data_IF_172107078376
#
_entry.id   IF_172107078376
#
_cell.length_a   1.000
_cell.length_b   1.000
_cell.length_c   1.000
_cell.angle_alpha   90.00
_cell.angle_beta   90.00
_cell.angle_gamma   90.00
#
_symmetry.space_group_name_H-M   'P 1'
#
loop_
_entity.id
_entity.type
_entity.pdbx_description
1 polymer ?
#
# COMPACT_ATOMS: atom_id res chain seq x y z
N UNK A 1 -16.63 -7.75 -7.93
CA UNK A 1 -15.37 -8.01 -9.00
C UNK A 1 -15.66 -6.93 -9.54
N UNK A 2 -14.70 -5.88 -10.47
CA UNK A 2 -15.31 -5.07 -11.21
C UNK A 2 -13.97 -4.86 -12.45
N UNK A 3 -13.82 -4.36 -13.74
CA UNK A 3 -12.83 -3.96 -13.79
C UNK A 3 -13.09 -2.36 -15.11
N UNK A 4 -12.43 -1.83 -14.65
CA UNK A 4 -12.63 -0.23 -14.92
C UNK A 4 -11.32 0.35 -16.08
N UNK A 5 -11.54 0.70 -17.10
CA UNK A 5 -11.07 1.04 -18.36
C UNK A 5 -11.09 2.62 -18.03
N UNK A 6 -9.94 3.01 -17.89
CA UNK A 6 -9.38 3.83 -16.94
C UNK A 6 -8.05 4.40 -17.64
N UNK A 7 -8.03 5.57 -18.77
CA UNK A 7 -6.55 5.88 -19.09
C UNK A 7 -5.42 4.91 -20.07
N UNK A 8 -6.92 4.54 -20.63
CA UNK A 8 -6.66 3.03 -21.56
C UNK A 8 -5.47 1.99 -20.81
N UNK A 9 -5.93 2.11 -19.17
CA UNK A 9 -5.37 0.94 -18.50
C UNK A 9 -6.71 0.09 -17.93
N UNK A 10 -6.77 -1.30 -18.22
CA UNK A 10 -7.73 -2.37 -17.10
C UNK A 10 -6.99 -2.15 -15.77
N UNK A 11 -7.97 -1.53 -14.72
CA UNK A 11 -8.14 -1.77 -13.32
C UNK A 11 -9.23 -2.56 -12.71
N UNK A 12 -8.52 -3.70 -11.88
CA UNK A 12 -9.00 -4.35 -11.46
C UNK A 12 -9.20 -4.11 -9.82
N UNK A 13 -11.02 -4.06 -9.39
CA UNK A 13 -11.36 -3.78 -7.85
C UNK A 13 -12.18 -4.86 -7.81
N UNK A 14 -12.30 -4.76 -6.45
CA UNK A 14 -12.86 -5.64 -5.71
C UNK A 14 -13.61 -4.75 -4.61
N UNK A 15 -15.06 -5.38 -4.35
CA UNK A 15 -16.12 -4.39 -3.35
C UNK A 15 -16.86 -5.31 -2.79
N UNK A 16 -16.92 -5.17 -1.30
CA UNK A 16 -17.99 -5.40 -0.75
C UNK A 16 -19.02 -4.79 0.44
N UNK A 17 -20.24 -5.24 0.25
CA UNK A 17 -21.44 -4.60 1.01
C UNK A 17 -21.44 -3.26 0.33
N UNK A 18 -21.73 -3.61 -1.05
CA UNK A 18 -21.82 -2.19 -2.01
C UNK A 18 -22.43 -1.25 -1.68
N UNK A 19 -24.06 -1.54 -0.86
CA UNK A 19 -24.97 -0.60 -0.18
C UNK A 19 -24.52 0.53 1.04
N UNK A 20 -23.53 0.32 2.07
CA UNK A 20 -23.17 0.49 3.19
C UNK A 20 -22.59 1.99 2.77
N UNK A 21 -23.31 2.71 3.54
CA UNK A 21 -22.90 4.45 3.57
C UNK A 21 -21.24 5.14 4.19
N UNK A 22 -20.38 3.50 4.63
CA UNK A 22 -19.77 4.08 4.99
C UNK A 22 -18.77 3.52 3.81
N UNK A 23 -17.37 4.45 3.28
CA UNK A 23 -16.38 3.16 2.36
C UNK A 23 -15.20 3.53 3.11
N UNK A 24 -14.29 2.37 2.94
CA UNK A 24 -12.82 2.00 3.26
C UNK A 24 -12.14 1.60 1.55
N UNK A 25 -11.18 2.16 1.32
CA UNK A 25 -10.55 2.32 -0.04
C UNK A 25 -9.32 1.61 0.36
N UNK A 26 -8.57 0.34 0.19
CA UNK A 26 -7.47 -0.32 0.17
C UNK A 26 -6.81 -0.28 -0.58
N UNK A 27 -5.41 -0.33 -0.73
CA UNK A 27 -4.30 -0.42 -1.35
C UNK A 27 -2.98 -0.84 -0.64
N UNK A 28 -2.89 -2.06 -1.34
CA UNK A 28 -1.58 -3.19 -1.21
C UNK A 28 -0.37 -2.61 -1.52
N UNK A 29 0.56 -3.53 -0.81
CA UNK A 29 2.02 -3.33 -0.81
C UNK A 29 2.61 -3.47 -1.97
N UNK A 30 4.00 -4.01 -1.93
CA UNK A 30 5.24 -4.34 -3.32
C UNK A 30 4.96 -5.68 -2.98
N UNK A 31 4.36 -6.68 -4.41
CA UNK A 31 4.25 -7.65 -4.37
C UNK A 31 2.38 -8.37 -3.62
N UNK A 32 1.50 -7.49 -3.40
CA UNK A 32 0.54 -7.47 -3.07
C UNK A 32 -0.79 -7.77 -4.45
N UNK A 33 -1.83 -7.62 -3.88
CA UNK A 33 -3.01 -7.48 -4.83
C UNK A 33 -4.50 -7.17 -3.89
N UNK A 34 -5.39 -7.05 -4.08
CA UNK A 34 -6.89 -6.92 -3.72
C UNK A 34 -6.80 -8.18 -2.69
N UNK A 35 -6.19 -9.43 -2.99
CA UNK A 35 -6.17 -10.59 -2.12
C UNK A 35 -5.84 -10.45 -1.17
N UNK A 36 -4.50 -9.93 -0.24
CA UNK A 36 -4.30 -9.61 0.44
C UNK A 36 -5.30 -9.14 1.96
N UNK A 37 -5.79 -8.20 1.43
CA UNK A 37 -7.47 -7.80 2.22
C UNK A 37 -8.48 -8.50 2.43
N UNK A 38 -8.55 -9.67 2.28
CA UNK A 38 -9.77 -10.85 2.21
C UNK A 38 -9.61 -11.21 3.91
N UNK A 39 -8.80 -11.30 4.94
CA UNK A 39 -8.78 -11.76 5.63
C UNK A 39 -9.31 -10.54 6.73
N UNK A 40 -8.83 -9.27 6.60
CA UNK A 40 -9.12 -8.14 7.27
C UNK A 40 -10.57 -7.86 7.15
N UNK A 41 -11.12 -8.07 5.67
CA UNK A 41 -12.26 -7.81 5.31
C UNK A 41 -13.21 -8.34 6.00
N UNK A 42 -13.22 -9.95 5.97
CA UNK A 42 -13.89 -10.78 6.62
C UNK A 42 -14.30 -10.69 7.72
N UNK A 43 -13.29 -9.81 8.60
CA UNK A 43 -13.71 -9.33 10.19
C UNK A 43 -13.74 -7.98 9.97
N UNK A 44 -14.35 -7.02 9.19
CA UNK A 44 -15.16 -6.04 9.22
C UNK A 44 -16.32 -5.65 9.05
N UNK A 45 -17.23 -5.18 10.45
CA UNK A 45 -18.63 -5.21 9.88
C UNK A 45 -19.30 -4.64 8.35
N UNK A 46 -20.87 -5.01 8.56
CA UNK A 46 -21.39 -5.06 6.74
C UNK A 46 -21.45 -3.76 6.71
N UNK A 47 -21.66 -2.72 7.22
CA UNK A 47 -22.29 -1.90 7.00
C UNK A 47 -20.77 -0.97 6.43
N UNK A 48 -19.93 -1.25 6.33
CA UNK A 48 -18.75 -0.71 5.78
C UNK A 48 -18.87 -1.39 3.94
N UNK A 49 -18.47 -0.03 3.18
CA UNK A 49 -17.96 -1.03 1.92
C UNK A 49 -17.20 -0.73 1.67
N UNK A 50 -16.37 -2.21 1.49
CA UNK A 50 -15.15 -2.19 1.26
C UNK A 50 -14.63 -2.29 -0.07
N UNK A 51 -13.30 -1.54 -0.63
CA UNK A 51 -12.92 -1.15 -1.66
C UNK A 51 -11.45 -1.54 -1.73
N UNK A 52 -11.27 -2.60 -2.52
CA UNK A 52 -10.04 -3.03 -2.71
C UNK A 52 -9.26 -2.91 -4.32
N UNK A 53 -8.32 -1.84 -4.62
CA UNK A 53 -7.30 -1.52 -5.94
C UNK A 53 -6.23 -2.57 -6.11
N UNK A 54 -6.16 -2.66 -7.22
CA UNK A 54 -5.03 -4.09 -7.51
C UNK A 54 -4.23 -2.52 -8.35
N UNK A 55 -2.98 -2.24 -8.07
CA UNK A 55 -2.29 -0.63 -8.18
C UNK A 55 -1.53 -1.26 -9.69
N UNK A 56 -1.18 -0.15 -10.26
CA UNK A 56 -0.68 -0.44 -11.80
C UNK A 56 0.50 -1.53 -11.36
N UNK A 57 0.29 -2.79 -12.53
CA UNK A 57 1.42 -3.71 -12.67
C UNK A 57 1.54 -5.08 -11.31
N UNK A 58 0.01 -4.56 -11.06
CA UNK A 58 0.29 -6.27 -9.76
C UNK A 58 -1.19 -6.43 -9.77
N UNK A 59 -1.14 -8.13 -9.00
CA UNK A 59 -2.68 -8.65 -9.58
C UNK A 59 -2.97 -8.55 -10.97
N UNK A 60 -4.50 -8.22 -10.89
CA UNK A 60 -5.50 -8.34 -12.27
C UNK A 60 -5.23 -7.06 -12.63
N UNK A 61 -4.53 -5.37 -11.90
CA UNK A 61 -4.59 -4.60 -12.87
C UNK A 61 -3.48 -4.73 -14.30
N UNK A 62 -3.80 -3.47 -15.20
CA UNK A 62 -2.61 -3.94 -16.28
C UNK A 62 -1.32 -4.04 -16.16
N UNK A 63 -0.67 -4.41 -16.68
CA UNK A 63 1.33 -4.42 -16.56
C UNK A 63 1.60 -3.51 -17.75
N UNK A 64 1.21 -2.23 -18.00
CA UNK A 64 2.12 -1.46 -19.38
C UNK A 64 3.77 -1.67 -19.43
N UNK A 65 3.98 -1.76 -20.53
CA UNK A 65 5.73 -1.29 -20.75
C UNK A 65 5.82 -0.25 -20.16
N UNK A 66 5.50 0.77 -20.77
CA UNK A 66 5.82 2.48 -20.48
C UNK A 66 6.00 2.43 -19.22
N UNK A 67 7.34 3.14 -18.28
CA UNK A 67 7.53 2.98 -17.39
C UNK A 67 6.91 4.20 -16.57
N UNK A 68 6.96 5.34 -17.31
CA UNK A 68 5.92 6.82 -16.81
C UNK A 68 4.53 6.45 -16.70
N UNK A 69 4.25 5.19 -16.88
CA UNK A 69 2.65 4.69 -16.20
C UNK A 69 2.78 4.46 -14.70
N UNK A 70 3.88 4.03 -14.40
CA UNK A 70 4.42 3.68 -13.08
C UNK A 70 4.37 4.81 -12.16
N UNK A 71 4.47 6.07 -12.60
CA UNK A 71 5.46 7.27 -11.73
C UNK A 71 3.78 7.32 -10.68
N UNK A 72 4.47 7.81 -9.29
CA UNK A 72 3.50 8.25 -8.33
C UNK A 72 2.38 9.29 -8.72
N UNK A 73 2.86 9.85 -9.47
CA UNK A 73 1.43 10.84 -10.05
C UNK A 73 0.83 10.28 -10.72
N UNK A 74 1.53 9.72 -11.85
CA UNK A 74 0.09 8.50 -12.93
C UNK A 74 -0.49 7.99 -11.48
N UNK A 75 -0.05 6.97 -10.88
CA UNK A 75 -0.77 5.87 -10.37
C UNK A 75 -1.93 7.07 -9.45
N UNK A 76 -1.55 7.99 -8.89
CA UNK A 76 -3.05 9.16 -7.79
C UNK A 76 -3.62 9.31 -8.66
N UNK A 77 -3.64 9.98 -9.92
CA UNK A 77 -4.43 10.32 -10.90
C UNK A 77 -5.26 9.29 -11.52
N UNK A 78 -4.57 8.22 -11.44
CA UNK A 78 -5.25 7.23 -12.24
C UNK A 78 -6.89 6.60 -10.97
N UNK A 79 -6.08 6.43 -9.59
CA UNK A 79 -7.08 6.18 -8.70
C UNK A 79 -8.37 7.50 -8.73
N UNK A 80 -8.03 8.69 -8.83
CA UNK A 80 -8.58 9.64 -8.85
C UNK A 80 -9.74 9.49 -9.39
N UNK A 81 -9.37 8.98 -10.69
CA UNK A 81 -10.65 8.52 -11.82
C UNK A 81 -11.53 7.80 -11.32
N UNK A 82 -11.03 6.38 -10.84
CA UNK A 82 -11.64 5.39 -10.25
C UNK A 82 -12.17 5.76 -9.42
N UNK A 83 -11.80 6.30 -8.32
CA UNK A 83 -13.00 6.84 -7.17
C UNK A 83 -14.21 7.36 -7.78
N UNK A 84 -13.67 8.35 -8.84
CA UNK A 84 -15.00 9.63 -9.29
C UNK A 84 -16.01 8.57 -10.49
N UNK A 85 -15.40 7.69 -10.80
CA UNK A 85 -16.26 6.62 -11.55
C UNK A 85 -17.12 5.86 -10.72
N UNK A 86 -16.66 5.43 -9.54
CA UNK A 86 -17.46 5.08 -8.39
C UNK A 86 -18.06 5.77 -7.58
N UNK A 87 -18.40 7.19 -7.95
CA UNK A 87 -18.84 8.28 -7.10
C UNK A 87 -18.59 8.39 -5.63
N UNK A 88 -17.38 8.17 -5.49
CA UNK A 88 -16.51 7.90 -3.36
C UNK A 88 -16.91 9.47 -3.51
N UNK A 89 -17.48 10.05 -2.02
CA UNK A 89 -17.15 11.21 -1.65
C UNK A 89 -17.13 10.40 0.23
N UNK A 90 -15.63 11.55 0.32
CA UNK A 90 -15.70 11.11 1.75
C UNK A 90 -15.77 9.94 2.51
N UNK A 91 -14.27 9.81 1.81
CA UNK A 91 -14.37 8.07 2.29
C UNK A 91 -12.83 7.86 2.98
N UNK A 92 -12.19 6.55 3.54
CA UNK A 92 -11.72 6.49 4.15
C UNK A 92 -10.55 6.08 3.56
N UNK A 93 -9.43 6.36 3.80
CA UNK A 93 -8.19 5.78 2.40
C UNK A 93 -7.19 4.77 3.48
N UNK A 94 -7.23 3.53 2.99
CA UNK A 94 -6.01 2.77 3.59
C UNK A 94 -5.07 2.30 2.88
N UNK A 95 -3.71 2.03 3.02
CA UNK A 95 -2.60 1.53 2.45
C UNK A 95 -1.18 1.43 3.14
N UNK A 96 -0.74 0.29 2.46
CA UNK A 96 0.08 -1.07 3.25
C UNK A 96 1.17 -0.25 2.35
N UNK A 97 2.79 -0.01 2.99
CA UNK A 97 3.64 -0.08 2.35
C UNK A 97 3.97 0.68 1.33
N UNK A 98 4.32 0.36 0.11
CA UNK A 98 4.01 1.04 -1.12
C UNK A 98 2.92 1.70 -1.33
N UNK A 99 1.90 0.63 -1.16
CA UNK A 99 0.22 1.17 -1.08
C UNK A 99 -0.12 2.56 -0.16
N UNK A 100 0.58 2.75 1.05
CA UNK A 100 0.66 3.48 2.11
C UNK A 100 1.31 4.68 1.45
N UNK A 101 2.32 4.58 0.80
CA UNK A 101 3.03 5.80 -0.15
C UNK A 101 1.97 6.23 -0.77
N UNK A 102 1.50 5.50 -1.83
CA UNK A 102 0.45 5.72 -3.09
C UNK A 102 -0.73 6.51 -2.03
N UNK A 103 -1.64 5.94 -1.08
CA UNK A 103 -2.06 6.52 -0.10
C UNK A 103 -2.05 7.77 -0.10
N UNK A 104 -0.65 8.21 0.83
CA UNK A 104 0.08 9.68 1.30
C UNK A 104 0.22 10.60 0.07
N UNK A 105 0.46 9.81 -0.98
CA UNK A 105 0.65 10.90 -2.13
C UNK A 105 -1.24 11.34 -2.46
N UNK A 106 -1.69 10.59 -2.47
CA UNK A 106 -3.39 10.85 -2.94
C UNK A 106 -3.81 11.48 -1.41
N UNK A 107 -3.67 11.40 -0.42
CA UNK A 107 -4.07 12.19 0.57
C UNK A 107 -3.28 13.94 0.38
N UNK A 108 -2.19 13.86 0.24
CA UNK A 108 -1.72 15.11 -0.24
C UNK A 108 -2.30 16.25 -1.12
N UNK A 109 -2.80 15.12 -2.39
CA UNK A 109 -3.05 15.50 -3.75
C UNK A 109 -4.64 16.32 -3.78
N UNK A 110 -5.15 15.72 -2.85
CA UNK A 110 -6.97 15.29 -3.20
C UNK A 110 -7.35 15.06 -1.64
N UNK A 111 -6.76 16.49 -0.83
CA UNK A 111 -7.09 16.17 0.54
C UNK A 111 -8.90 16.20 0.78
N UNK A 112 -9.50 16.54 0.33
CA UNK A 112 -10.90 17.15 0.31
C UNK A 112 -12.02 15.90 0.20
N UNK A 113 -11.37 15.07 -0.61
CA UNK A 113 -12.07 13.66 -0.95
C UNK A 113 -11.69 12.94 0.79
N UNK A 114 -11.25 12.74 1.62
CA UNK A 114 -10.85 11.68 2.60
C UNK A 114 -11.39 12.38 3.89
N UNK A 115 -12.55 11.05 4.48
CA UNK A 115 -12.28 11.46 5.96
C UNK A 115 -11.84 10.91 6.89
N UNK A 116 -10.80 10.05 6.60
CA UNK A 116 -9.69 9.20 7.12
C UNK A 116 -8.08 9.05 6.52
N UNK A 117 -7.32 9.25 7.06
CA UNK A 117 -6.11 7.96 6.22
C UNK A 117 -5.65 7.49 7.34
N UNK A 118 -5.29 6.24 6.95
CA UNK A 118 -4.65 4.87 7.70
C UNK A 118 -3.58 4.50 7.07
N UNK A 119 -2.25 4.91 7.31
CA UNK A 119 -0.87 4.11 7.16
C UNK A 119 -0.87 2.95 8.00
N UNK A 120 -0.29 1.34 7.20
CA UNK A 120 0.05 0.99 7.49
C UNK A 120 1.54 0.90 7.29
N UNK A 121 2.47 1.24 8.24
CA UNK A 121 4.36 0.80 7.76
C UNK A 121 4.72 1.62 6.42
N UNK A 122 4.08 3.03 6.32
CA UNK A 122 4.40 3.51 5.54
C UNK A 122 5.43 4.61 5.78
N UNK A 123 6.21 5.29 4.68
CA UNK A 123 7.34 6.47 4.41
C UNK A 123 6.57 7.76 3.77
N UNK A 124 7.45 8.72 3.92
CA UNK A 124 6.69 10.14 2.91
C UNK A 124 7.99 10.24 2.34
N UNK A 125 9.07 9.32 2.22
CA UNK A 125 9.83 8.95 1.13
C UNK A 125 11.39 9.10 1.91
N UNK A 126 12.32 9.70 0.91
CA UNK A 126 13.81 9.77 1.54
C UNK A 126 14.20 11.40 1.05
N UNK A 127 14.53 11.97 2.21
CA UNK A 127 14.90 13.76 2.21
C UNK A 127 16.28 13.82 1.38
N UNK A 128 17.03 12.96 1.89
CA UNK A 128 18.89 12.95 1.66
C UNK A 128 18.82 12.32 -0.25
N UNK A 129 19.62 13.32 -0.09
CA UNK A 129 19.79 13.14 -2.43
C UNK A 129 20.44 11.75 -2.70
N UNK A 130 21.88 11.58 -1.61
CA UNK A 130 22.51 10.65 -1.57
C UNK A 130 21.60 9.01 -1.42
N UNK A 131 21.06 9.37 -0.70
CA UNK A 131 19.80 7.88 -0.42
C UNK A 131 18.84 8.02 -1.54
N UNK A 132 18.18 8.84 -2.15
CA UNK A 132 17.60 9.02 -2.91
C UNK A 132 18.38 7.66 -4.28
N UNK A 133 19.93 8.56 -4.92
CA UNK A 133 20.15 8.17 -5.73
C UNK A 133 20.65 6.07 -5.56
N UNK A 134 21.18 6.02 -4.35
CA UNK A 134 21.51 5.10 -4.16
C UNK A 134 20.40 4.03 -3.87
N UNK A 135 19.18 4.02 -3.45
CA UNK A 135 17.38 3.61 -3.49
C UNK A 135 17.62 3.33 -5.06
N UNK A 136 17.39 4.52 -5.60
CA UNK A 136 17.17 4.51 -7.46
C UNK A 136 17.80 3.60 -7.96
N UNK A 137 19.33 3.40 -7.48
CA UNK A 137 20.23 2.76 -8.22
C UNK A 137 19.51 1.01 -7.61
N UNK A 138 19.44 0.91 -6.57
CA UNK A 138 19.28 -0.39 -5.97
C UNK A 138 17.92 -0.80 -6.62
N UNK A 139 17.24 -0.16 -6.76
CA UNK A 139 15.45 -0.49 -6.96
C UNK A 139 15.88 -0.85 -9.10
N UNK A 140 16.49 -0.53 -9.32
CA UNK A 140 16.73 -0.61 -10.59
C UNK A 140 17.70 -1.92 -10.82
N UNK A 141 18.43 -2.35 -10.45
CA UNK A 141 19.29 -3.46 -10.26
C UNK A 141 18.24 -5.08 -9.79
N UNK A 142 17.12 -4.65 -9.22
CA UNK A 142 16.18 -5.67 -8.45
C UNK A 142 15.42 -5.31 -9.62
N UNK A 143 14.79 -4.58 -10.37
CA UNK A 143 13.90 -4.37 -11.41
C UNK A 143 14.73 -5.21 -12.49
N UNK A 144 16.13 -5.33 -12.85
CA UNK A 144 16.65 -5.95 -14.05
C UNK A 144 16.79 -7.26 -13.69
N UNK A 145 17.22 -7.75 -12.13
CA UNK A 145 16.61 -8.98 -11.96
C UNK A 145 15.72 -9.89 -12.02
N UNK A 146 14.65 -8.77 -12.00
CA UNK A 146 13.04 -9.77 -11.89
C UNK A 146 13.00 -10.12 -13.16
N UNK A 147 13.02 -9.08 -14.01
CA UNK A 147 13.34 -9.30 -15.93
C UNK A 147 14.00 -10.15 -16.55
N UNK A 148 15.08 -10.12 -15.81
CA UNK A 148 16.23 -11.55 -16.35
C UNK A 148 15.67 -13.03 -15.58
N UNK A 149 15.46 -13.17 -14.50
CA UNK A 149 15.54 -14.27 -13.48
C UNK A 149 13.95 -15.03 -13.37
N UNK A 150 12.82 -13.50 -13.52
CA UNK A 150 11.74 -14.53 -13.30
C UNK A 150 11.28 -14.21 -11.95
N UNK A 151 9.48 -13.75 -11.85
CA UNK A 151 9.31 -13.62 -10.50
C UNK A 151 9.62 -14.98 -9.44
N UNK A 152 9.78 -15.84 -9.57
CA UNK A 152 9.77 -17.41 -8.69
C UNK A 152 11.59 -16.63 -8.17
N UNK A 153 12.51 -16.35 -9.06
CA UNK A 153 13.77 -16.63 -8.33
C UNK A 153 13.78 -14.97 -7.30
N UNK A 154 13.04 -14.59 -8.10
CA UNK A 154 12.92 -13.05 -6.70
C UNK A 154 12.47 -13.27 -5.63
N UNK A 155 10.82 -14.12 -5.73
CA UNK A 155 10.26 -14.42 -5.06
C UNK A 155 11.31 -15.22 -3.53
N UNK A 156 12.07 -16.35 -3.92
CA UNK A 156 12.97 -16.90 -3.37
C UNK A 156 13.51 -16.55 -2.36
N UNK A 157 14.18 -14.91 -2.69
CA UNK A 157 14.94 -14.26 -2.29
C UNK A 157 14.36 -13.03 -1.27
N UNK A 158 12.59 -12.86 -1.88
CA UNK A 158 12.34 -11.47 -1.13
C UNK A 158 11.47 -11.81 -0.01
N UNK A 159 11.07 -13.52 0.18
CA UNK A 159 10.69 -13.82 1.47
C UNK A 159 11.43 -13.85 2.49
N UNK A 160 12.86 -13.73 2.02
CA UNK A 160 14.53 -14.52 3.19
C UNK A 160 14.24 -13.27 3.47
N UNK A 161 14.17 -11.47 3.10
CA UNK A 161 14.46 -10.29 3.94
C UNK A 161 14.33 -9.98 5.43
N UNK A 162 15.36 -9.46 6.01
CA UNK A 162 14.80 -9.23 7.49
C UNK A 162 13.51 -8.64 7.77
N UNK A 163 12.93 -7.72 6.85
CA UNK A 163 11.77 -7.06 6.81
C UNK A 163 10.44 -8.15 6.95
N UNK A 164 10.68 -9.60 6.37
CA UNK A 164 9.61 -10.50 6.52
C UNK A 164 9.87 -11.81 7.39
N UNK A 165 10.89 -11.50 8.36
CA UNK A 165 11.32 -12.02 9.37
C UNK A 165 10.26 -13.17 10.03
N UNK A 166 9.30 -11.90 10.44
CA UNK A 166 8.02 -12.53 10.96
C UNK A 166 7.28 -13.38 10.43
N UNK A 167 6.96 -13.30 8.95
CA UNK A 167 6.24 -14.37 8.58
C UNK A 167 6.26 -15.23 8.94
N UNK A 168 7.79 -15.60 8.94
CA UNK A 168 7.91 -16.86 8.81
C UNK A 168 7.59 -18.02 10.01
N UNK A 169 7.01 -17.29 10.94
CA UNK A 169 6.13 -17.46 12.23
C UNK A 169 4.96 -17.74 11.88
N UNK A 170 4.26 -17.38 10.93
CA UNK A 170 2.90 -17.86 10.51
C UNK A 170 2.57 -19.02 10.12
N UNK A 171 1.40 -19.53 10.30
CA UNK A 171 1.21 -21.13 10.40
C UNK A 171 1.62 -21.60 8.34
N UNK A 172 1.93 -22.35 8.03
CA UNK A 172 1.96 -22.48 6.57
C UNK A 172 1.30 -22.63 5.74
N UNK A 173 0.01 -22.35 5.86
CA UNK A 173 -0.94 -22.65 5.03
C UNK A 173 -0.81 -20.54 4.39
N UNK A 174 -0.48 -20.27 5.81
CA UNK A 174 -0.77 -18.56 5.67
C UNK A 174 0.46 -18.42 4.30
N UNK A 175 1.86 -18.57 4.64
CA UNK A 175 3.17 -18.55 4.26
C UNK A 175 2.72 -19.08 3.07
N UNK A 176 2.40 -20.06 2.64
CA UNK A 176 1.44 -20.61 1.02
C UNK A 176 1.01 -19.61 0.22
N UNK A 177 -0.02 -19.12 0.76
CA UNK A 177 -1.10 -17.91 0.47
C UNK A 177 -0.36 -16.73 -0.23
N UNK A 178 0.03 -16.19 0.81
CA UNK A 178 1.66 -14.49 0.61
C UNK A 178 1.92 -15.14 0.03
N UNK A 179 3.10 -16.38 -0.33
CA UNK A 179 3.95 -16.84 -1.72
C UNK A 179 3.12 -17.22 -3.13
N UNK A 180 2.36 -17.58 -3.08
CA UNK A 180 0.90 -17.43 -4.43
C UNK A 180 1.03 -16.31 -4.66
N UNK A 181 0.60 -15.69 -4.31
CA UNK A 181 0.21 -13.78 -4.35
C UNK A 181 1.61 -13.40 -4.84
N UNK A 182 2.20 -13.99 -3.97
CA UNK A 182 3.78 -12.73 -4.60
C UNK A 182 4.49 -13.65 -6.13
N UNK A 183 4.35 -15.03 -6.20
CA UNK A 183 4.43 -15.26 -7.35
C UNK A 183 3.52 -15.23 -8.62
N UNK A 184 2.12 -15.53 -8.83
CA UNK A 184 1.69 -14.56 -9.64
C UNK A 184 1.59 -13.03 -10.09
N UNK A 185 2.66 -12.47 -9.28
CA UNK A 185 2.97 -11.16 -9.92
C UNK A 185 3.50 -11.24 -11.44
N UNK A 186 3.69 -10.41 -12.30
CA UNK A 186 4.30 -10.37 -13.76
C UNK A 186 5.65 -9.58 -13.47
N UNK A 187 6.60 -9.79 -14.06
CA UNK A 187 8.05 -9.60 -14.31
C UNK A 187 7.90 -7.97 -14.65
N UNK A 188 7.51 -7.66 -15.35
CA UNK A 188 7.14 -6.33 -15.97
C UNK A 188 6.62 -5.49 -15.19
N UNK A 189 5.70 -5.64 -14.52
CA UNK A 189 4.75 -4.72 -13.29
C UNK A 189 5.30 -4.92 -12.50
N UNK A 190 6.44 -5.23 -11.71
CA UNK A 190 7.09 -5.39 -10.56
C UNK A 190 8.55 -4.39 -10.40
N UNK A 191 8.55 -5.04 -11.98
CA UNK A 191 10.31 -4.13 -12.44
C UNK A 191 9.70 -2.44 -12.46
N UNK A 192 8.76 -2.00 -13.58
CA UNK A 192 8.41 -0.77 -13.70
C UNK A 192 7.67 0.07 -12.58
N UNK A 193 7.05 -0.98 -11.24
CA UNK A 193 6.93 -0.30 -10.18
C UNK A 193 7.93 -0.11 -9.72
N UNK A 194 8.92 -0.32 -9.51
CA UNK A 194 10.43 -0.11 -8.04
C UNK A 194 10.87 0.64 -9.43
N UNK A 195 11.46 0.89 -10.82
CA UNK A 195 11.62 2.75 -11.41
C UNK A 195 10.91 3.38 -11.19
N UNK A 196 9.47 3.55 -11.43
CA UNK A 196 7.95 4.55 -10.84
C UNK A 196 7.63 5.48 -9.70
N UNK A 197 7.76 3.72 -9.24
CA UNK A 197 7.02 4.34 -7.14
C UNK A 197 8.03 3.77 -6.64
N UNK A 198 9.32 3.83 -6.68
CA UNK A 198 10.44 3.52 -5.59
C UNK A 198 10.79 4.75 -4.76
N UNK A 199 11.15 4.11 -3.39
CA UNK A 199 11.69 5.37 -2.62
C UNK A 199 12.03 6.52 -2.72
N UNK A 200 13.54 6.01 -3.95
CA UNK A 200 14.15 6.43 -4.44
C UNK A 200 13.72 8.21 -5.19
N UNK A 201 12.38 7.94 -6.21
CA UNK A 201 12.16 8.26 -7.29
C UNK A 201 10.66 9.02 -7.12
N UNK A 202 9.84 8.32 -6.09
CA UNK A 202 8.72 9.02 -5.46
C UNK A 202 9.25 10.67 -5.10
N UNK A 203 8.09 11.52 -4.89
CA UNK A 203 7.91 12.88 -4.30
C UNK A 203 8.76 12.58 -2.94
N UNK A 204 9.53 13.27 -2.47
CA UNK A 204 9.59 14.09 -1.15
C UNK A 204 8.26 14.25 -0.70
N UNK A 205 7.87 14.19 0.57
CA UNK A 205 6.37 14.39 1.18
C UNK A 205 6.73 14.94 3.18
N UNK A 206 7.61 14.68 3.78
CA UNK A 206 8.23 15.41 4.52
C UNK A 206 8.07 16.79 4.64
N UNK A 207 7.76 17.23 5.82
CA UNK A 207 7.34 19.09 5.92
C UNK A 207 5.92 19.83 5.92
N UNK A 208 6.14 20.41 4.83
CA UNK A 208 5.08 20.95 4.09
C UNK A 208 3.78 20.03 3.87
N UNK A 209 4.02 18.78 2.99
CA UNK A 209 3.20 18.08 2.70
C UNK A 209 2.65 17.43 3.65
N UNK A 210 3.19 16.94 5.02
CA UNK A 210 2.40 15.95 6.60
C UNK A 210 1.96 17.79 6.71
N UNK A 211 2.58 18.15 7.34
CA UNK A 211 1.60 19.37 8.22
C UNK A 211 0.56 20.16 8.19
N UNK A 212 0.14 20.09 6.50
CA UNK A 212 -1.07 20.55 6.36
C UNK A 212 -2.04 19.30 5.59
N UNK A 213 -2.20 18.08 6.52
CA UNK A 213 -3.03 17.11 5.78
C UNK A 213 -3.80 17.57 6.26
N UNK A 214 -5.18 17.68 6.16
CA UNK A 214 -7.01 18.18 6.98
C UNK A 214 -7.34 17.01 7.93
N UNK A 215 -6.92 15.53 6.95
CA UNK A 215 -7.63 14.96 7.71
C UNK A 215 -7.22 14.55 8.70
N UNK A 216 -7.45 13.29 9.98
CA UNK A 216 -7.04 12.51 10.83
C UNK A 216 -6.24 11.34 10.14
N UNK A 217 -5.37 11.12 10.74
CA UNK A 217 -4.28 10.43 10.23
C UNK A 217 -4.46 9.22 11.36
N UNK A 218 -3.83 8.31 10.75
CA UNK A 218 -3.80 6.67 11.93
C UNK A 218 -2.67 6.22 11.26
N UNK A 219 -1.58 6.02 11.97
CA UNK A 219 0.15 5.18 11.49
C UNK A 219 -0.43 3.77 12.57
N UNK A 220 0.02 2.59 11.61
CA UNK A 220 0.08 1.55 12.40
C UNK A 220 1.23 0.72 11.51
N UNK A 221 2.28 0.73 13.05
CA UNK A 221 3.37 -0.55 12.83
C UNK A 221 3.33 -1.33 13.57
N UNK A 222 3.83 -2.59 13.37
CA UNK A 222 4.15 -3.79 13.81
C UNK A 222 5.40 -3.49 14.79
N UNK A 223 5.87 -3.77 16.13
CA UNK A 223 6.58 -3.70 17.15
C UNK A 223 8.36 -4.25 16.76
N UNK A 224 7.95 -5.33 15.75
CA UNK A 224 9.37 -6.18 15.65
C UNK A 224 9.76 -5.42 14.08
N UNK A 225 9.40 -4.44 13.35
CA UNK A 225 9.53 -3.57 12.52
C UNK A 225 10.22 -2.31 12.98
N UNK A 226 11.28 -2.31 14.04
CA UNK A 226 11.63 -0.97 14.36
C UNK A 226 12.27 0.34 13.68
N UNK A 227 12.47 -0.14 11.95
CA UNK A 227 12.48 0.80 11.49
C UNK A 227 11.36 1.95 10.97
N UNK A 228 10.02 1.11 10.80
CA UNK A 228 8.48 1.53 10.66
C UNK A 228 8.68 2.05 12.09
N UNK A 229 8.57 2.04 13.13
CA UNK A 229 8.38 2.18 14.27
C UNK A 229 8.64 3.70 14.03
N UNK A 230 10.11 3.64 14.44
CA UNK A 230 10.55 5.13 14.63
C UNK A 230 10.24 5.78 13.37
N UNK A 231 10.09 5.58 12.01
CA UNK A 231 9.52 6.44 10.80
C UNK A 231 8.54 7.23 11.53
N UNK A 232 7.35 5.99 11.79
CA UNK A 232 6.29 6.47 11.89
C UNK A 232 5.86 7.41 13.53
N UNK A 233 6.53 7.39 14.30
CA UNK A 233 7.23 8.34 15.09
C UNK A 233 7.57 9.69 14.70
N UNK A 234 8.33 9.82 13.75
CA UNK A 234 8.83 10.59 13.22
C UNK A 234 7.58 11.91 12.35
N UNK A 235 6.77 11.15 11.93
CA UNK A 235 5.84 11.23 11.19
C UNK A 235 4.65 11.79 11.75
N UNK A 236 4.41 11.15 12.75
CA UNK A 236 3.12 11.57 14.27
C UNK A 236 3.82 12.72 14.40
N UNK A 237 5.20 13.27 14.67
CA UNK A 237 5.32 14.47 15.30
C UNK A 237 5.15 15.63 14.40
N UNK A 238 4.87 15.34 13.30
CA UNK A 238 4.54 16.49 11.67
C UNK A 238 3.32 16.70 11.49
N UNK A 239 2.37 15.46 11.47
CA UNK A 239 1.10 15.23 11.50
C UNK A 239 0.18 16.24 12.37
N UNK A 240 -0.51 17.30 12.17
CA UNK A 240 -1.39 17.71 13.15
C UNK A 240 -2.52 16.83 13.78
N UNK A 241 -2.80 15.99 13.12
CA UNK A 241 -4.25 15.06 13.51
C UNK A 241 -3.66 13.03 13.73
N UNK A 242 -2.47 13.29 13.73
CA UNK A 242 -2.20 11.77 13.83
C UNK A 242 -1.78 11.35 15.40
N UNK A 243 -2.67 9.83 15.30
CA UNK A 243 -2.25 8.88 16.16
C UNK A 243 -1.09 7.70 15.52
N UNK A 244 -0.32 7.39 16.46
CA UNK A 244 0.41 6.24 15.96
C UNK A 244 0.16 5.08 17.18
N UNK A 245 -0.52 4.22 16.15
CA UNK A 245 -0.48 2.67 16.73
C UNK A 245 0.28 1.39 16.54
N UNK A 246 1.54 1.02 17.74
CA UNK A 246 2.29 -0.20 18.20
C UNK A 246 1.64 -1.72 18.27
N UNK A 247 1.83 -2.30 17.17
CA UNK A 247 0.88 -3.62 17.40
C UNK A 247 2.44 -4.38 18.10
N UNK A 248 2.47 -4.90 19.18
CA UNK A 248 3.23 -5.79 19.64
C UNK A 248 3.16 -7.62 18.70
N UNK A 249 4.68 -8.08 18.71
CA UNK A 249 4.70 -9.14 18.26
C UNK A 249 4.47 -9.75 16.72
N UNK A 250 4.14 -8.42 15.94
CA UNK A 250 3.92 -8.40 14.52
C UNK A 250 4.93 -7.21 13.82
N UNK A 251 4.99 -7.94 12.93
CA UNK A 251 6.59 -7.34 11.65
C UNK A 251 5.48 -6.08 10.61
N UNK A 252 5.79 -6.07 9.65
CA UNK A 252 5.98 -5.09 8.82
C UNK A 252 4.21 -5.60 8.05
N UNK A 253 3.71 -6.31 8.21
CA UNK A 253 2.31 -6.58 7.44
C UNK A 253 1.83 -7.16 8.55
N UNK A 254 1.13 -5.97 9.46
CA UNK A 254 0.13 -6.34 10.46
C UNK A 254 -1.02 -7.24 10.27
N UNK A 255 -1.66 -6.54 8.86
CA UNK A 255 -2.96 -6.97 8.32
C UNK A 255 -2.96 -8.68 8.03
N UNK A 256 -1.89 -8.95 7.70
CA UNK A 256 -1.10 -10.67 7.01
C UNK A 256 -0.85 -11.12 8.63
N UNK A 257 -0.36 -10.82 9.44
CA UNK A 257 0.15 -11.49 10.69
C UNK A 257 -0.56 -11.70 11.86
N UNK A 258 -1.78 -10.28 11.83
CA UNK A 258 -2.68 -10.51 13.11
C UNK A 258 -3.92 -9.60 12.42
N UNK A 259 -4.48 -10.18 11.23
CA UNK A 259 -5.81 -9.51 10.96
C UNK A 259 -6.72 -9.04 11.85
N UNK A 260 -6.78 -10.23 12.66
CA UNK A 260 -8.26 -9.62 13.68
C UNK A 260 -8.00 -8.40 14.44
N UNK A 261 -6.56 -8.41 14.34
CA UNK A 261 -6.69 -6.63 15.70
C UNK A 261 -6.04 -5.85 14.66
N UNK A 262 -6.01 -5.92 13.16
CA UNK A 262 -5.73 -4.87 12.50
C UNK A 262 -7.34 -4.37 11.96
N UNK A 263 -8.16 -5.27 11.90
CA UNK A 263 -9.56 -4.82 11.53
C UNK A 263 -10.01 -4.43 12.72
N UNK A 264 -10.14 -4.74 13.81
CA UNK A 264 -10.48 -4.21 15.47
C UNK A 264 -10.02 -2.51 15.10
N UNK A 265 -8.72 -2.32 14.60
CA UNK A 265 -8.24 -1.10 14.97
C UNK A 265 -8.18 0.04 13.65
N UNK A 266 -9.29 -0.40 12.35
CA UNK A 266 -10.09 0.08 11.32
C UNK A 266 -10.99 0.31 11.73
N UNK A 267 -12.19 -0.62 12.71
CA UNK A 267 -13.25 -0.43 12.65
C UNK A 267 -13.18 0.79 13.86
N UNK A 268 -12.42 0.82 14.71
CA UNK A 268 -12.37 2.18 15.80
C UNK A 268 -11.76 3.14 15.16
N UNK A 269 -11.00 3.07 14.35
CA UNK A 269 -10.40 4.29 13.71
C UNK A 269 -11.61 4.82 12.28
N UNK A 270 -12.81 4.43 12.57
CA UNK A 270 -13.79 4.84 11.39
C UNK A 270 -15.17 5.00 11.89
N UNK A 271 -15.25 4.41 13.18
CA UNK A 271 -16.60 4.24 14.06
C UNK A 271 -17.11 5.93 14.22
#
# INVERSE_FOLDING_TARGET
MARFAVKDLDVYVEQWNEDAKQTIVLLHGFTGSTKTWHRVIAKLPTNIRCIAVDLIGHGQTAAPLTEKQYSMTFQIELLNEIFRTLNLKNFVLLGYSMGGRVALSYAVRFPSQLTHLILESASPGLVEEQQRKARKMADEQLAEKIVANGVESFVNKWEDIPLFASQKLLPAEVQQEIRKERVQQREIGLANSLRGMGTGVMPELWGKPLTTLPMPVTLITGALDEKFVQLNDEMQKQIVKANHIIIPAVGHAIHVENPTKFATIVKETIS
#
